data_IF_281409769944
#
_entry.id   IF_281409769944
#
_cell.length_a   1.000
_cell.length_b   1.000
_cell.length_c   1.000
_cell.angle_alpha   90.00
_cell.angle_beta   90.00
_cell.angle_gamma   90.00
#
_symmetry.space_group_name_H-M   'P 1'
#
loop_
_entity.id
_entity.type
_entity.pdbx_description
1 polymer ?
#
# COMPACT_ATOMS: atom_id res chain seq x y z
N UNK A 1 -51.63 24.71 7.57
CA UNK A 1 -50.85 23.42 7.94
C UNK A 1 -49.91 23.25 7.71
N UNK A 2 -48.91 23.44 7.80
CA UNK A 2 -47.21 23.34 6.97
C UNK A 2 -47.51 21.78 6.37
N UNK A 3 -47.77 21.71 4.83
CA UNK A 3 -47.00 20.84 4.46
C UNK A 3 -45.41 20.37 4.76
N UNK A 4 -44.86 19.46 5.26
CA UNK A 4 -44.22 18.69 5.45
C UNK A 4 -43.24 18.57 4.57
N UNK A 5 -42.28 19.84 3.32
CA UNK A 5 -41.36 18.91 2.61
C UNK A 5 -40.88 17.90 2.85
N UNK A 6 -40.88 16.76 1.92
CA UNK A 6 -39.74 15.67 1.66
C UNK A 6 -38.26 16.24 2.04
N UNK A 7 -38.15 17.11 1.39
CA UNK A 7 -36.62 17.88 1.48
C UNK A 7 -36.14 17.73 2.84
N UNK A 8 -36.56 18.60 3.75
CA UNK A 8 -36.81 18.95 5.05
C UNK A 8 -36.67 17.60 6.02
N UNK A 9 -37.42 16.98 5.89
CA UNK A 9 -38.12 15.78 6.18
C UNK A 9 -36.33 15.31 6.11
N UNK A 10 -35.90 14.53 5.07
CA UNK A 10 -34.81 14.27 4.55
C UNK A 10 -32.85 14.82 4.99
N UNK A 11 -33.19 15.91 5.33
CA UNK A 11 -31.96 16.75 5.68
C UNK A 11 -32.24 16.58 7.63
N UNK A 12 -33.46 16.30 8.13
CA UNK A 12 -33.88 16.88 9.74
C UNK A 12 -33.02 15.09 10.02
N UNK A 13 -33.81 14.27 8.92
CA UNK A 13 -33.02 12.85 8.62
C UNK A 13 -32.06 12.64 9.29
N UNK A 14 -31.01 13.55 8.35
CA UNK A 14 -29.37 13.62 8.08
C UNK A 14 -28.70 13.69 9.40
N UNK A 15 -29.08 15.00 9.68
CA UNK A 15 -28.65 16.04 10.66
C UNK A 15 -28.80 14.85 12.14
N UNK A 16 -29.75 14.37 11.87
CA UNK A 16 -30.52 13.53 13.75
C UNK A 16 -29.21 12.16 13.71
N UNK A 17 -28.70 12.08 12.64
CA UNK A 17 -27.58 10.60 12.67
C UNK A 17 -26.14 11.07 13.13
N UNK A 18 -26.25 12.37 12.22
CA UNK A 18 -24.52 13.47 12.60
C UNK A 18 -25.06 13.98 14.26
N UNK A 19 -25.77 14.65 14.58
CA UNK A 19 -25.49 15.12 16.02
C UNK A 19 -25.65 13.99 16.89
N UNK A 20 -26.02 12.79 17.24
CA UNK A 20 -25.93 11.44 18.01
C UNK A 20 -25.61 10.24 17.34
N UNK A 21 -23.83 10.69 17.37
CA UNK A 21 -23.13 9.13 16.91
C UNK A 21 -23.26 8.32 18.27
N UNK A 22 -24.26 6.73 17.57
CA UNK A 22 -24.28 5.82 19.19
C UNK A 22 -22.52 4.87 19.28
N UNK A 23 -22.48 4.85 20.95
CA UNK A 23 -21.33 4.63 21.46
C UNK A 23 -20.85 3.36 20.99
N UNK A 24 -19.69 3.42 19.96
CA UNK A 24 -19.11 1.84 19.61
C UNK A 24 -18.82 1.21 20.79
N UNK A 25 -19.34 0.04 20.62
CA UNK A 25 -19.24 -1.10 21.74
C UNK A 25 -17.67 -1.57 21.79
N UNK A 26 -17.19 -0.91 23.07
CA UNK A 26 -15.86 -1.52 23.37
C UNK A 26 -15.46 -2.32 23.98
N UNK A 27 -15.28 -3.63 22.95
CA UNK A 27 -15.19 -4.99 23.47
C UNK A 27 -13.55 -5.49 24.12
N UNK A 28 -13.59 -4.45 25.42
CA UNK A 28 -12.40 -5.06 25.75
C UNK A 28 -12.11 -6.25 26.10
N UNK A 29 -10.69 -6.90 26.04
CA UNK A 29 -10.57 -8.37 26.38
C UNK A 29 -8.87 -8.32 26.20
N UNK A 30 -7.90 -8.26 27.96
CA UNK A 30 -6.96 -9.03 27.58
C UNK A 30 -5.74 -9.38 26.40
N UNK A 31 -4.66 -8.41 26.86
CA UNK A 31 -3.14 -8.88 27.90
C UNK A 31 -3.16 -10.57 27.29
N UNK A 32 -1.67 -10.04 26.50
CA UNK A 32 -0.63 -11.37 26.36
C UNK A 32 1.09 -10.59 26.98
N UNK A 33 1.56 -10.70 27.79
CA UNK A 33 2.78 -9.78 27.69
C UNK A 33 3.93 -10.23 26.39
N UNK A 34 4.93 -9.48 26.72
CA UNK A 34 6.31 -9.91 25.33
C UNK A 34 7.17 -10.04 26.06
N UNK A 35 8.43 -10.97 25.73
CA UNK A 35 9.87 -10.49 25.14
C UNK A 35 10.57 -11.46 26.20
N UNK A 36 11.70 -12.09 25.71
CA UNK A 36 12.82 -12.95 26.01
C UNK A 36 12.39 -14.47 26.46
N UNK A 37 12.96 -15.61 27.03
CA UNK A 37 14.32 -15.72 25.95
C UNK A 37 14.54 -17.30 25.43
N UNK A 38 15.21 -18.07 25.13
CA UNK A 38 16.66 -16.95 23.89
C UNK A 38 17.74 -18.33 24.18
N UNK A 39 18.14 -18.83 23.25
CA UNK A 39 19.56 -20.07 23.21
C UNK A 39 20.30 -19.45 22.25
N UNK A 40 21.66 -19.93 22.34
CA UNK A 40 22.62 -20.03 21.26
C UNK A 40 23.67 -21.08 21.48
N UNK A 41 23.53 -21.37 19.91
CA UNK A 41 24.93 -22.27 20.45
C UNK A 41 25.05 -23.14 18.42
N UNK A 42 25.44 -23.10 17.94
CA UNK A 42 27.19 -22.78 17.36
C UNK A 42 28.23 -23.92 17.80
N UNK A 43 27.76 -24.18 16.50
CA UNK A 43 29.29 -25.27 16.15
C UNK A 43 29.38 -25.13 14.38
N UNK A 44 30.00 -26.17 13.79
CA UNK A 44 31.64 -25.47 13.47
C UNK A 44 32.16 -26.23 12.28
N UNK A 45 32.82 -25.71 11.44
CA UNK A 45 33.69 -26.41 10.40
C UNK A 45 33.07 -26.38 9.42
N UNK A 46 33.77 -26.70 8.12
CA UNK A 46 35.24 -26.39 7.61
C UNK A 46 35.08 -26.13 6.23
N UNK A 47 36.23 -25.45 5.51
CA UNK A 47 36.15 -24.47 4.82
C UNK A 47 37.49 -24.57 3.73
N UNK A 48 38.24 -24.69 2.78
CA UNK A 48 37.83 -25.47 1.80
C UNK A 48 39.36 -26.09 0.98
N UNK A 49 39.16 -26.63 -0.13
CA UNK A 49 40.65 -25.93 -1.20
C UNK A 49 40.20 -25.25 -2.28
N UNK A 50 41.13 -24.90 -3.01
CA UNK A 50 40.95 -24.59 -4.48
C UNK A 50 41.49 -24.79 -5.57
N UNK A 51 41.68 -24.28 -7.11
CA UNK A 51 42.46 -24.67 -7.91
C UNK A 51 42.05 -25.93 -9.58
N UNK A 52 41.82 -25.91 -10.00
CA UNK A 52 41.77 -24.82 -11.08
C UNK A 52 40.87 -25.45 -12.65
N UNK A 53 40.84 -24.88 -14.05
CA UNK A 53 41.51 -24.02 -14.67
C UNK A 53 40.50 -23.08 -15.47
N UNK A 54 41.40 -22.39 -16.38
CA UNK A 54 40.67 -21.84 -17.72
C UNK A 54 41.52 -22.24 -19.03
N UNK A 55 41.34 -21.96 -19.85
CA UNK A 55 40.50 -20.86 -20.43
C UNK A 55 39.52 -21.15 -22.05
N UNK A 56 39.21 -20.52 -22.83
CA UNK A 56 39.80 -19.30 -23.99
C UNK A 56 38.26 -17.78 -24.32
N UNK A 57 38.95 -16.70 -23.65
CA UNK A 57 39.32 -15.78 -24.75
C UNK A 57 38.57 -15.63 -25.90
N UNK A 58 37.41 -14.58 -26.31
CA UNK A 58 37.13 -13.49 -27.40
C UNK A 58 37.38 -12.21 -26.78
N UNK A 59 37.54 -11.24 -27.74
CA UNK A 59 38.04 -9.91 -27.37
C UNK A 59 36.89 -9.07 -28.25
N UNK A 60 36.14 -8.16 -27.55
CA UNK A 60 34.97 -7.30 -28.13
C UNK A 60 35.43 -6.13 -27.68
N UNK A 61 36.29 -5.13 -27.83
CA UNK A 61 36.51 -3.76 -27.42
C UNK A 61 35.85 -3.03 -27.79
N UNK A 62 35.79 -2.00 -26.91
CA UNK A 62 35.02 -0.71 -27.08
C UNK A 62 33.10 -0.51 -27.01
N UNK A 63 32.34 -0.11 -26.75
CA UNK A 63 32.58 1.06 -26.02
C UNK A 63 32.26 1.43 -24.99
N UNK A 64 32.62 2.73 -23.82
CA UNK A 64 31.64 3.12 -22.92
C UNK A 64 30.60 3.88 -23.06
N UNK A 65 29.31 2.95 -22.76
CA UNK A 65 28.46 3.52 -21.95
C UNK A 65 28.08 2.65 -20.37
N UNK A 66 28.31 3.36 -19.08
CA UNK A 66 27.65 3.46 -18.54
C UNK A 66 26.50 3.87 -18.80
N UNK A 67 25.32 3.10 -18.38
CA UNK A 67 23.95 3.38 -18.17
C UNK A 67 23.52 4.40 -17.39
N UNK A 68 23.40 5.99 -18.12
CA UNK A 68 23.70 7.05 -17.44
C UNK A 68 22.56 7.09 -16.27
N UNK A 69 23.20 6.86 -14.88
CA UNK A 69 22.00 6.89 -13.65
C UNK A 69 20.75 8.27 -14.31
N UNK A 70 19.70 7.84 -14.08
CA UNK A 70 18.57 8.51 -14.46
C UNK A 70 18.69 9.79 -13.04
N UNK A 71 18.77 10.81 -13.61
CA UNK A 71 18.98 12.24 -12.87
C UNK A 71 18.19 11.90 -11.81
N UNK A 72 18.30 11.54 -10.28
CA UNK A 72 17.64 11.21 -9.36
C UNK A 72 17.76 12.80 -8.97
N UNK A 73 17.25 13.73 -9.47
CA UNK A 73 17.40 14.97 -8.88
C UNK A 73 15.89 15.77 -9.33
N UNK A 74 14.82 15.56 -9.84
CA UNK A 74 13.61 15.67 -10.08
C UNK A 74 12.51 14.66 -10.01
N UNK A 75 11.80 14.30 -8.83
CA UNK A 75 10.53 13.47 -8.72
C UNK A 75 9.45 13.48 -9.66
N UNK A 76 8.80 14.28 -10.21
CA UNK A 76 7.96 14.73 -11.40
C UNK A 76 8.08 13.45 -12.24
N UNK A 77 6.52 12.73 -12.25
CA UNK A 77 6.18 11.82 -12.82
C UNK A 77 6.51 10.11 -12.35
N UNK A 78 7.03 10.56 -10.90
CA UNK A 78 7.34 9.11 -10.20
C UNK A 78 5.96 8.46 -9.98
N UNK A 79 5.21 7.66 -10.29
CA UNK A 79 4.54 7.15 -10.02
C UNK A 79 4.28 5.17 -9.20
N UNK A 80 3.70 4.83 -8.79
CA UNK A 80 2.76 3.33 -8.19
C UNK A 80 1.66 3.39 -8.29
N UNK A 81 1.37 1.88 -8.38
CA UNK A 81 0.10 1.67 -8.31
C UNK A 81 0.00 0.92 -7.21
N UNK A 82 -1.22 0.93 -6.56
CA UNK A 82 -1.61 0.24 -5.19
C UNK A 82 -2.38 -1.39 -6.10
N UNK A 83 -2.63 -2.35 -5.10
CA UNK A 83 -2.89 -3.66 -5.20
C UNK A 83 -4.34 -3.63 -5.68
N UNK A 84 -5.01 -4.84 -6.45
CA UNK A 84 -6.06 -4.42 -6.56
C UNK A 84 -6.08 -5.91 -8.15
N UNK A 85 -7.01 -6.29 -7.70
CA UNK A 85 -7.20 -7.61 -9.12
C UNK A 85 -8.17 -6.60 -10.76
N UNK A 86 -8.94 -5.21 -10.74
CA UNK A 86 -9.47 -4.62 -11.24
C UNK A 86 -8.56 -3.05 -11.51
N UNK A 87 -8.40 -2.84 -12.46
CA UNK A 87 -7.92 -1.15 -12.47
C UNK A 87 -8.85 -0.47 -12.43
N UNK A 88 -9.92 -0.17 -12.12
CA UNK A 88 -11.24 0.47 -12.25
C UNK A 88 -10.83 0.97 -10.44
N UNK A 89 -10.69 0.28 -9.67
CA UNK A 89 -10.88 0.44 -8.36
C UNK A 89 -9.54 0.49 -7.59
N UNK A 90 -8.39 0.00 -8.05
CA UNK A 90 -7.01 -0.03 -7.75
C UNK A 90 -6.72 1.47 -7.50
N UNK A 91 -5.53 1.79 -5.92
CA UNK A 91 -5.21 3.31 -5.86
C UNK A 91 -3.78 3.47 -7.43
N UNK A 92 -3.71 4.88 -7.75
CA UNK A 92 -2.28 4.93 -8.18
C UNK A 92 -2.06 6.61 -7.72
N UNK A 93 -0.75 6.71 -7.21
CA UNK A 93 -0.59 7.60 -7.43
C UNK A 93 0.51 8.32 -8.29
N UNK A 94 0.71 9.34 -8.66
CA UNK A 94 1.58 10.28 -9.49
C UNK A 94 2.25 11.99 -8.36
N UNK A 95 3.41 11.39 -8.53
CA UNK A 95 3.96 12.70 -7.92
C UNK A 95 3.95 13.70 -9.60
N UNK A 96 3.59 14.86 -9.08
CA UNK A 96 3.75 16.31 -9.87
C UNK A 96 4.54 17.76 -9.10
N UNK A 97 5.49 18.01 -9.85
CA UNK A 97 5.92 19.31 -9.76
C UNK A 97 5.34 20.54 -10.14
N UNK A 98 5.08 21.84 -8.77
CA UNK A 98 4.05 22.50 -9.03
C UNK A 98 4.93 23.83 -9.89
N UNK A 99 4.47 24.72 -10.05
CA UNK A 99 4.88 26.07 -10.52
C UNK A 99 5.49 26.73 -9.77
N UNK A 100 5.32 26.22 -7.94
CA UNK A 100 6.18 26.78 -7.05
C UNK A 100 7.82 26.15 -6.83
N UNK A 101 7.68 24.90 -7.69
CA UNK A 101 8.92 24.58 -7.27
C UNK A 101 8.62 22.97 -6.37
N UNK A 102 7.71 23.01 -5.50
CA UNK A 102 7.21 22.04 -4.53
C UNK A 102 6.72 20.67 -5.44
N UNK A 103 6.44 19.50 -4.51
CA UNK A 103 5.63 18.31 -5.24
C UNK A 103 4.56 18.10 -4.82
N UNK A 104 3.82 17.57 -4.84
CA UNK A 104 2.58 17.55 -4.60
C UNK A 104 2.05 15.43 -5.18
N UNK A 105 1.89 14.97 -4.50
CA UNK A 105 1.24 13.90 -4.75
C UNK A 105 -0.15 13.58 -4.95
N UNK A 106 -0.47 13.15 -6.46
CA UNK A 106 -1.95 13.00 -6.74
C UNK A 106 -2.55 11.36 -6.47
N UNK A 107 -3.50 11.14 -5.71
CA UNK A 107 -3.78 9.61 -5.10
C UNK A 107 -5.19 9.39 -6.44
N UNK A 108 -5.14 8.56 -7.17
CA UNK A 108 -6.35 8.38 -8.03
C UNK A 108 -7.12 7.36 -7.93
N UNK A 109 -8.11 7.15 -7.66
CA UNK A 109 -9.05 5.66 -7.71
C UNK A 109 -9.51 5.27 -9.05
N UNK A 110 -8.92 4.25 -9.44
CA UNK A 110 -9.08 4.16 -11.11
C UNK A 110 -8.53 4.99 -12.39
N UNK A 111 -8.70 5.29 -13.23
CA UNK A 111 -8.14 6.17 -14.48
C UNK A 111 -9.04 7.18 -14.47
N UNK A 112 -10.48 7.48 -14.05
CA UNK A 112 -11.50 8.33 -14.16
C UNK A 112 -11.73 8.93 -13.19
N UNK A 113 -11.24 8.62 -11.73
CA UNK A 113 -11.71 9.83 -10.88
C UNK A 113 -11.10 10.98 -10.77
N UNK A 114 -11.56 11.87 -10.26
CA UNK A 114 -11.00 13.09 -9.35
C UNK A 114 -9.34 12.84 -8.66
N UNK A 115 -8.35 13.31 -9.03
CA UNK A 115 -7.15 12.70 -7.61
C UNK A 115 -7.57 13.97 -6.60
N UNK A 116 -6.73 12.84 -5.39
CA UNK A 116 -6.71 13.58 -3.79
C UNK A 116 -5.45 14.17 -3.59
N UNK A 117 -5.17 15.64 -3.84
CA UNK A 117 -3.83 15.77 -4.57
C UNK A 117 -3.33 16.34 -2.57
N UNK A 118 -1.75 15.81 -2.15
CA UNK A 118 -1.33 15.69 -0.89
C UNK A 118 0.27 16.52 -0.98
N UNK A 119 0.40 17.71 -0.30
CA UNK A 119 1.37 18.43 -0.87
C UNK A 119 0.89 19.81 0.03
N UNK A 120 2.24 20.98 -0.07
CA UNK A 120 3.27 20.77 -1.03
C UNK A 120 4.22 19.97 0.06
N UNK A 121 5.41 19.13 -0.71
CA UNK A 121 6.31 18.94 0.13
C UNK A 121 7.45 18.99 -1.04
N UNK A 122 8.51 18.59 -0.62
CA UNK A 122 10.19 18.40 -1.13
C UNK A 122 9.95 16.78 -2.06
N UNK A 123 11.10 16.46 -3.10
CA UNK A 123 11.26 15.95 -4.02
C UNK A 123 11.38 14.58 -3.41
N UNK A 124 12.30 14.17 -2.20
CA UNK A 124 11.78 12.96 -1.38
C UNK A 124 11.55 12.82 -0.85
N UNK A 125 10.78 13.39 0.08
CA UNK A 125 9.47 13.64 0.56
C UNK A 125 8.44 13.16 0.07
N UNK A 126 8.02 13.56 -1.51
CA UNK A 126 7.09 13.05 -2.59
C UNK A 126 7.41 11.30 -2.94
N UNK A 127 8.64 11.17 -2.99
CA UNK A 127 8.78 9.64 -3.25
C UNK A 127 8.23 8.77 -1.91
N UNK A 128 8.96 9.21 -0.86
CA UNK A 128 8.71 8.20 0.40
C UNK A 128 7.17 8.63 0.29
N UNK A 129 6.28 9.55 0.86
CA UNK A 129 5.14 9.49 0.48
C UNK A 129 4.29 8.04 -0.06
N UNK A 130 4.74 8.33 -1.86
CA UNK A 130 4.32 7.38 -3.00
C UNK A 130 4.38 5.91 -2.18
N UNK A 131 5.41 5.74 -2.07
CA UNK A 131 6.85 4.02 -1.02
C UNK A 131 5.63 3.89 -0.19
N UNK A 132 5.27 4.81 1.01
CA UNK A 132 4.85 4.45 2.48
C UNK A 132 3.65 3.94 1.88
N UNK A 133 2.66 5.10 1.57
CA UNK A 133 1.11 4.33 0.94
C UNK A 133 1.40 3.18 0.24
N UNK A 134 1.59 3.37 -1.01
CA UNK A 134 1.65 1.85 -1.66
C UNK A 134 1.90 0.59 -0.77
N UNK A 135 2.98 0.52 0.24
CA UNK A 135 3.23 -0.21 1.15
C UNK A 135 2.19 -0.78 2.24
N UNK A 136 1.68 0.67 2.79
CA UNK A 136 0.52 0.30 2.76
C UNK A 136 -0.84 -0.46 2.89
N UNK A 137 -1.21 0.26 1.46
CA UNK A 137 -1.81 -0.42 0.58
C UNK A 137 -1.73 -2.02 0.16
N UNK A 138 -1.09 -2.23 0.50
CA UNK A 138 -0.51 -3.75 -0.04
C UNK A 138 -0.26 -4.59 1.48
N UNK A 139 -0.10 -3.95 2.59
CA UNK A 139 -0.35 -4.65 3.76
C UNK A 139 -1.91 -4.56 3.82
N UNK A 140 -2.84 -4.01 3.93
CA UNK A 140 -4.23 -3.67 3.74
C UNK A 140 -4.98 -4.48 2.83
N UNK A 141 -4.07 -4.86 1.75
CA UNK A 141 -5.16 -5.81 0.28
C UNK A 141 -4.54 -7.20 1.08
N UNK A 142 -3.45 -7.50 1.64
CA UNK A 142 -3.15 -8.47 2.22
C UNK A 142 -3.75 -9.41 3.29
N UNK A 143 -4.26 -8.21 4.01
CA UNK A 143 -5.40 -8.42 5.18
C UNK A 143 -6.78 -8.81 4.90
N UNK A 144 -7.55 -7.96 3.85
CA UNK A 144 -8.37 -8.36 3.36
C UNK A 144 -8.69 -9.66 2.24
N UNK A 145 -7.94 -9.52 1.64
CA UNK A 145 -7.53 -11.09 1.17
C UNK A 145 -7.60 -12.51 2.06
N UNK A 146 -6.79 -12.14 3.31
CA UNK A 146 -6.83 -13.49 4.28
C UNK A 146 -7.90 -13.42 5.05
N UNK A 147 -9.05 -12.35 4.82
CA UNK A 147 -10.04 -12.25 5.63
C UNK A 147 -11.41 -12.86 5.16
N UNK A 148 -11.15 -12.30 3.67
CA UNK A 148 -12.06 -13.15 2.49
C UNK A 148 -12.06 -14.68 2.10
N UNK A 149 -10.70 -14.95 2.11
CA UNK A 149 -10.36 -16.65 2.55
C UNK A 149 -10.88 -17.31 3.35
N UNK A 150 -10.21 -16.93 4.69
CA UNK A 150 -11.05 -17.57 5.79
C UNK A 150 -12.22 -17.24 6.06
N UNK A 151 -13.60 -16.16 5.45
CA UNK A 151 -14.48 -16.37 5.33
C UNK A 151 -15.37 -16.97 4.45
N UNK A 152 -14.70 -17.29 3.27
CA UNK A 152 -15.16 -17.95 2.26
C UNK A 152 -15.14 -19.58 3.06
N UNK A 153 -13.79 -19.86 3.48
CA UNK A 153 -13.86 -21.34 3.96
C UNK A 153 -14.79 -21.66 5.15
N UNK A 154 -14.91 -21.20 5.91
CA UNK A 154 -16.03 -21.16 6.99
C UNK A 154 -17.71 -21.14 5.92
N UNK A 155 -18.18 -20.46 5.20
CA UNK A 155 -19.00 -20.43 4.50
C UNK A 155 -19.62 -21.69 3.41
N UNK A 156 -18.38 -22.33 3.13
CA UNK A 156 -17.77 -23.77 2.36
C UNK A 156 -18.25 -24.67 2.97
N UNK A 157 -17.59 -25.17 4.46
CA UNK A 157 -18.22 -25.63 5.84
C UNK A 157 -19.56 -25.46 6.02
N UNK A 158 -20.32 -24.37 6.61
CA UNK A 158 -21.64 -24.66 6.49
C UNK A 158 -22.10 -24.83 5.60
N UNK A 159 -21.90 -24.78 4.37
CA UNK A 159 -22.80 -25.68 3.23
C UNK A 159 -22.76 -27.47 3.02
N UNK A 160 -21.61 -27.93 3.57
CA UNK A 160 -21.33 -29.16 4.04
C UNK A 160 -22.05 -29.97 5.18
N UNK A 161 -22.56 -28.98 5.77
CA UNK A 161 -22.97 -29.73 7.24
C UNK A 161 -24.70 -30.37 7.25
N UNK A 162 -25.25 -29.61 6.16
CA UNK A 162 -26.55 -29.87 5.83
C UNK A 162 -27.10 -30.81 4.51
N UNK A 163 -26.37 -32.25 4.96
CA UNK A 163 -26.48 -33.00 3.93
C UNK A 163 -26.25 -34.83 4.29
#
# INVERSE_FOLDING_TARGET
MSEIDPTDHALATIASILEHPEPVLVIRQTETEIVVAGEREHIASDEPPIVDEHPVIDEHPVVEEQPLAPEHTDADGYSKVGPGPMVAIRLKWTVHRGDDGQYYVHETIGEQSAPVVSGPMTSEAAVRFVDTQQDEAQRRFELLRSEIAGRSSLADYERKGEA
#
